data_IF_581591512221
#
_entry.id   IF_581591512221
#
_cell.length_a   1.000
_cell.length_b   1.000
_cell.length_c   1.000
_cell.angle_alpha   90.00
_cell.angle_beta   90.00
_cell.angle_gamma   90.00
#
_symmetry.space_group_name_H-M   'P 1'
#
loop_
_entity.id
_entity.type
_entity.pdbx_description
1 polymer ?
#
# COMPACT_ATOMS: atom_id res chain seq x y z
N UNK A 1 23.76 102.14 44.25
CA UNK A 1 22.69 102.12 45.61
C UNK A 1 21.71 101.44 44.65
N UNK A 2 21.91 99.97 45.28
CA UNK A 2 20.87 98.91 45.01
C UNK A 2 19.83 98.98 43.26
N UNK A 3 19.52 97.72 42.59
CA UNK A 3 19.67 96.10 42.72
C UNK A 3 18.92 95.64 41.90
N UNK A 4 19.24 94.53 41.23
CA UNK A 4 18.14 93.36 40.27
C UNK A 4 17.59 93.92 39.49
N UNK A 5 17.08 93.89 38.00
CA UNK A 5 16.70 92.10 37.63
C UNK A 5 16.76 91.75 36.67
N UNK A 6 17.12 90.90 36.14
CA UNK A 6 16.56 89.51 34.64
C UNK A 6 16.36 89.84 33.22
N UNK A 7 16.54 89.52 32.51
CA UNK A 7 16.88 87.98 31.74
C UNK A 7 17.07 87.82 30.19
N UNK A 8 18.28 87.43 30.14
CA UNK A 8 18.24 86.59 28.66
C UNK A 8 17.36 85.36 29.19
N UNK A 9 16.68 84.42 27.73
CA UNK A 9 16.53 83.21 27.38
C UNK A 9 16.65 83.16 26.15
N UNK A 10 17.34 82.11 25.52
CA UNK A 10 17.63 81.32 24.19
C UNK A 10 17.29 80.75 23.68
N UNK A 11 16.69 80.48 22.48
CA UNK A 11 15.92 79.73 21.44
C UNK A 11 16.91 78.37 21.84
N UNK A 12 16.06 77.33 22.15
CA UNK A 12 16.11 76.09 22.14
C UNK A 12 15.28 75.06 21.16
N UNK A 13 15.69 74.47 20.06
CA UNK A 13 15.25 73.92 19.14
C UNK A 13 15.55 72.42 18.89
N UNK A 14 14.43 71.60 19.89
CA UNK A 14 14.42 70.31 19.74
C UNK A 14 14.00 69.46 18.72
N UNK A 15 15.11 68.85 18.30
CA UNK A 15 15.08 67.83 17.18
C UNK A 15 14.43 66.72 18.14
N UNK A 16 13.51 66.36 17.80
CA UNK A 16 12.71 64.68 18.44
C UNK A 16 12.97 63.99 17.00
N UNK A 17 14.06 63.32 17.22
CA UNK A 17 14.40 62.48 15.92
C UNK A 17 14.01 60.95 16.80
N UNK A 18 12.70 60.70 15.96
CA UNK A 18 11.98 59.24 16.48
C UNK A 18 13.20 58.54 15.75
N UNK A 19 14.17 57.83 16.62
CA UNK A 19 14.46 56.67 16.07
C UNK A 19 13.24 55.50 16.49
N UNK A 20 12.77 55.16 15.35
CA UNK A 20 11.86 54.18 15.21
C UNK A 20 12.84 53.04 15.11
N UNK A 21 12.50 52.17 16.14
CA UNK A 21 13.36 50.99 16.11
C UNK A 21 13.35 49.81 14.92
N UNK A 22 13.75 50.10 13.68
CA UNK A 22 13.59 48.95 12.99
C UNK A 22 13.74 47.18 13.82
N UNK A 23 12.54 47.00 14.43
CA UNK A 23 12.53 45.79 14.67
C UNK A 23 12.95 44.56 13.86
N UNK A 24 14.35 44.01 13.26
CA UNK A 24 14.56 43.86 12.38
C UNK A 24 14.00 42.09 13.14
N UNK A 25 12.81 41.97 12.20
CA UNK A 25 11.94 40.93 12.15
C UNK A 25 12.97 39.36 11.45
N UNK A 26 13.64 38.83 12.33
CA UNK A 26 14.22 37.67 12.29
C UNK A 26 13.58 36.53 11.53
N UNK A 27 13.95 36.04 10.12
CA UNK A 27 13.06 35.58 9.33
C UNK A 27 13.18 33.97 10.36
N UNK A 28 11.69 33.60 9.68
CA UNK A 28 11.38 32.72 10.57
C UNK A 28 11.74 31.24 10.42
N UNK A 29 12.50 30.08 11.08
CA UNK A 29 12.50 28.88 10.73
C UNK A 29 11.51 27.99 10.01
N UNK A 30 11.97 26.88 9.46
CA UNK A 30 11.08 26.38 9.18
C UNK A 30 10.60 25.28 10.38
N UNK A 31 9.00 24.87 10.10
CA UNK A 31 8.67 24.32 10.79
C UNK A 31 8.50 22.42 10.40
N UNK A 32 8.43 21.60 11.43
CA UNK A 32 7.88 20.31 11.58
C UNK A 32 8.49 19.96 10.19
N UNK A 33 9.76 19.92 10.64
CA UNK A 33 11.07 19.55 9.59
C UNK A 33 10.46 18.21 9.98
N UNK A 34 10.65 17.17 9.02
CA UNK A 34 10.19 15.53 9.22
C UNK A 34 11.57 15.04 7.97
N UNK A 35 12.05 13.78 7.85
CA UNK A 35 12.74 12.68 7.43
C UNK A 35 11.42 12.02 6.93
N UNK A 36 11.17 11.72 5.77
CA UNK A 36 10.60 10.35 4.85
C UNK A 36 11.18 9.56 4.50
N UNK A 37 11.61 8.34 5.51
CA UNK A 37 12.45 7.64 5.15
C UNK A 37 11.55 6.49 4.40
N UNK A 38 11.00 6.34 2.71
CA UNK A 38 10.18 5.37 2.31
C UNK A 38 10.98 4.12 0.97
N UNK A 39 10.64 3.25 0.93
CA UNK A 39 11.53 2.37 0.34
C UNK A 39 12.67 2.88 -0.06
N UNK A 40 13.41 2.97 1.06
CA UNK A 40 14.66 3.61 0.63
C UNK A 40 14.99 4.85 -0.01
N UNK A 41 14.02 5.35 0.02
CA UNK A 41 13.97 7.02 -0.37
C UNK A 41 13.94 8.16 0.49
N UNK A 42 15.01 8.79 0.99
CA UNK A 42 15.22 9.59 1.88
C UNK A 42 14.86 10.93 1.65
N UNK A 43 13.05 11.46 1.69
CA UNK A 43 12.99 13.28 1.35
C UNK A 43 12.65 14.04 2.63
N UNK A 44 13.33 14.78 3.12
CA UNK A 44 13.25 16.13 3.76
C UNK A 44 12.40 16.83 3.54
N UNK A 45 11.40 16.74 5.15
CA UNK A 45 10.11 17.72 4.18
C UNK A 45 9.45 18.77 5.94
N UNK A 46 9.21 20.27 5.30
CA UNK A 46 9.04 20.80 6.19
C UNK A 46 7.71 21.74 5.94
N UNK A 47 7.41 22.33 6.91
CA UNK A 47 6.17 23.67 6.99
C UNK A 47 6.78 24.94 6.69
N UNK A 48 5.97 25.86 6.12
CA UNK A 48 6.21 27.22 5.92
C UNK A 48 5.56 27.90 5.96
N UNK A 49 5.03 28.63 7.25
CA UNK A 49 3.95 29.41 7.55
C UNK A 49 3.93 30.62 7.13
N UNK A 50 5.36 31.65 6.60
CA UNK A 50 5.20 32.98 6.58
C UNK A 50 4.36 33.49 4.98
N UNK A 51 3.29 33.78 5.18
CA UNK A 51 2.07 33.94 3.74
C UNK A 51 3.13 35.46 2.91
N UNK A 52 4.00 36.20 4.25
CA UNK A 52 4.70 37.95 3.21
C UNK A 52 5.75 37.27 2.59
N UNK A 53 6.44 35.80 3.17
CA UNK A 53 7.42 35.80 2.52
C UNK A 53 7.55 34.82 1.68
N UNK A 54 6.30 34.08 1.46
CA UNK A 54 6.26 32.86 0.69
C UNK A 54 6.76 32.82 -0.64
N UNK A 55 7.16 33.91 -1.53
CA UNK A 55 7.45 34.21 -3.01
C UNK A 55 9.06 34.12 -3.04
N UNK A 56 9.54 34.85 -1.13
CA UNK A 56 10.66 35.32 -1.87
C UNK A 56 11.67 34.95 -0.92
N UNK A 57 11.00 33.49 -0.20
CA UNK A 57 11.94 32.51 0.39
C UNK A 57 12.45 31.42 0.19
N UNK A 58 14.05 31.26 -0.16
CA UNK A 58 14.19 29.91 -0.40
C UNK A 58 14.87 29.10 0.82
N UNK A 59 15.20 27.91 0.39
CA UNK A 59 15.66 26.78 1.86
C UNK A 59 16.98 26.31 1.04
N UNK A 60 17.83 26.28 2.14
CA UNK A 60 18.78 25.63 1.79
C UNK A 60 19.32 24.42 3.04
N UNK A 61 19.42 23.13 2.71
CA UNK A 61 19.53 22.21 3.50
C UNK A 61 20.61 20.90 3.01
N UNK A 62 21.34 20.94 4.25
CA UNK A 62 22.46 20.38 4.22
C UNK A 62 22.85 18.97 5.07
N UNK A 63 23.57 18.30 5.83
CA UNK A 63 24.12 16.95 6.07
C UNK A 63 25.44 16.74 6.04
N UNK A 64 25.57 16.48 7.88
CA UNK A 64 26.54 16.10 7.88
C UNK A 64 26.88 14.56 8.88
N UNK A 65 27.58 13.75 9.04
CA UNK A 65 27.83 12.47 10.14
C UNK A 65 27.57 13.05 11.46
N UNK A 66 27.10 11.92 12.48
CA UNK A 66 26.67 12.67 13.70
C UNK A 66 27.60 12.60 14.41
N UNK A 67 28.72 12.12 13.81
CA UNK A 67 29.99 12.28 14.83
C UNK A 67 30.81 13.48 14.72
N UNK A 68 30.13 14.42 13.48
CA UNK A 68 30.98 15.48 13.13
C UNK A 68 29.73 16.83 13.49
N UNK A 69 28.61 16.54 13.45
CA UNK A 69 27.73 17.49 14.63
C UNK A 69 27.74 18.97 14.97
N UNK A 70 29.31 19.05 15.23
CA UNK A 70 29.53 20.26 15.73
C UNK A 70 30.51 21.03 15.15
N UNK A 71 30.77 20.53 13.93
CA UNK A 71 31.67 21.02 13.30
C UNK A 71 30.80 21.41 11.50
N UNK A 72 30.76 22.43 11.80
CA UNK A 72 29.94 23.43 10.49
C UNK A 72 30.57 23.34 9.29
N UNK A 73 31.54 23.41 9.33
CA UNK A 73 32.52 23.35 7.93
C UNK A 73 32.51 21.89 7.28
N UNK A 74 31.99 20.76 8.11
CA UNK A 74 32.14 19.34 7.55
C UNK A 74 30.21 19.40 7.25
N UNK A 75 29.46 20.27 7.30
CA UNK A 75 28.11 19.97 6.50
C UNK A 75 28.30 20.46 4.96
N UNK A 76 27.51 18.80 4.43
CA UNK A 76 27.70 18.96 2.89
C UNK A 76 26.24 19.29 2.43
N UNK A 77 26.27 20.69 1.42
CA UNK A 77 25.05 20.82 0.41
C UNK A 77 24.09 20.23 -0.25
N UNK A 78 23.06 19.93 0.01
CA UNK A 78 22.46 18.60 -0.95
C UNK A 78 21.14 19.78 -1.73
N UNK A 79 20.27 20.65 -1.01
CA UNK A 79 19.37 21.60 -1.82
C UNK A 79 20.18 23.10 -1.08
N UNK A 80 19.93 24.04 -2.30
CA UNK A 80 20.96 25.36 -2.30
C UNK A 80 19.76 26.20 -2.84
N UNK A 81 19.70 27.01 -2.09
CA UNK A 81 18.45 27.75 -2.40
C UNK A 81 17.23 27.45 -3.51
N UNK A 82 16.42 26.28 -2.45
CA UNK A 82 15.29 25.61 -3.01
C UNK A 82 13.98 26.60 -3.37
N UNK A 83 13.23 26.68 -3.90
CA UNK A 83 11.63 27.40 -3.59
C UNK A 83 10.83 25.53 -3.32
N UNK A 84 11.81 24.94 -3.24
CA UNK A 84 10.52 23.37 -2.97
C UNK A 84 10.67 23.44 -1.13
N UNK A 85 9.60 22.67 -0.21
CA UNK A 85 9.35 22.53 0.60
C UNK A 85 10.05 21.18 1.56
N UNK A 86 10.86 21.07 0.33
CA UNK A 86 11.13 19.54 0.38
C UNK A 86 12.89 19.56 -0.12
N UNK A 87 13.63 18.12 0.11
CA UNK A 87 14.64 17.93 -0.31
C UNK A 87 14.91 16.51 -0.37
N UNK A 88 15.61 16.23 -1.62
CA UNK A 88 16.26 14.73 -1.56
C UNK A 88 17.56 14.57 -1.68
N UNK A 89 17.58 13.18 -0.30
CA UNK A 89 18.75 12.88 -0.39
C UNK A 89 18.84 11.52 -0.02
N UNK A 90 18.65 10.91 -1.29
CA UNK A 90 18.41 9.43 -1.16
C UNK A 90 19.74 9.22 -1.67
N UNK A 91 20.39 9.66 -2.87
CA UNK A 91 21.51 9.08 -3.31
C UNK A 91 23.02 10.07 -2.57
N UNK A 92 22.56 10.79 -1.19
CA UNK A 92 23.85 11.69 -0.47
C UNK A 92 24.16 10.66 0.53
N UNK A 93 23.30 9.95 1.13
CA UNK A 93 23.42 9.41 2.86
C UNK A 93 23.70 7.87 1.98
N UNK A 94 24.79 7.12 3.13
CA UNK A 94 24.91 5.31 2.93
C UNK A 94 23.79 5.17 3.66
N UNK A 95 23.65 4.06 3.59
CA UNK A 95 22.55 2.95 4.37
C UNK A 95 22.54 2.66 5.45
N UNK A 96 23.96 2.29 6.29
CA UNK A 96 24.58 1.85 7.28
C UNK A 96 25.39 3.18 8.10
N UNK A 97 25.18 4.34 7.56
CA UNK A 97 25.55 6.06 8.21
C UNK A 97 24.49 6.58 9.38
N UNK A 98 24.62 6.91 10.03
CA UNK A 98 23.99 8.02 10.97
C UNK A 98 24.15 9.33 10.83
N UNK A 99 23.02 10.30 10.69
CA UNK A 99 23.42 11.51 9.95
C UNK A 99 22.82 12.58 11.23
N UNK A 100 23.34 13.90 10.79
CA UNK A 100 22.53 15.02 11.33
C UNK A 100 22.26 16.11 10.00
N UNK A 101 20.76 16.38 9.81
CA UNK A 101 20.79 17.04 8.89
C UNK A 101 19.58 18.33 9.25
N UNK A 102 20.28 19.64 8.43
CA UNK A 102 19.82 20.40 8.83
C UNK A 102 18.91 21.44 7.32
N UNK A 103 17.97 22.30 8.03
CA UNK A 103 17.48 23.13 7.23
C UNK A 103 17.32 24.62 7.42
N UNK A 104 16.94 25.64 6.79
CA UNK A 104 17.15 26.50 6.81
C UNK A 104 16.56 27.41 6.13
N UNK A 105 15.84 28.69 5.98
CA UNK A 105 15.19 29.55 5.02
C UNK A 105 16.25 30.44 5.11
N UNK A 106 16.04 31.09 4.13
CA UNK A 106 17.21 31.99 3.31
C UNK A 106 16.18 33.43 2.46
N UNK A 107 16.14 34.70 2.77
CA UNK A 107 14.96 35.90 2.09
C UNK A 107 16.20 37.42 2.00
N UNK A 108 15.76 37.68 1.11
CA UNK A 108 16.68 38.94 1.36
C UNK A 108 18.59 39.25 1.68
N UNK A 109 18.82 37.92 1.49
CA UNK A 109 20.32 37.80 2.35
C UNK A 109 20.32 37.51 3.57
N UNK A 110 19.24 37.46 4.08
CA UNK A 110 19.06 37.26 5.95
C UNK A 110 18.63 35.77 5.76
N UNK A 111 18.98 35.26 6.89
CA UNK A 111 18.87 33.03 7.10
C UNK A 111 18.18 33.39 8.01
N UNK A 112 17.43 32.10 8.11
CA UNK A 112 17.05 31.81 9.76
C UNK A 112 17.55 31.05 10.12
N UNK A 113 17.36 30.37 11.94
CA UNK A 113 18.09 29.78 12.69
C UNK A 113 17.78 28.59 12.00
N UNK A 114 18.59 27.47 12.06
CA UNK A 114 18.62 26.11 11.92
C UNK A 114 18.16 24.99 12.07
N UNK A 115 17.08 24.46 11.45
CA UNK A 115 16.26 22.83 12.16
C UNK A 115 16.91 21.54 11.83
N UNK A 116 17.36 21.54 12.86
CA UNK A 116 17.96 20.12 12.87
C UNK A 116 17.01 18.62 13.10
N UNK A 117 17.61 17.56 11.78
CA UNK A 117 16.92 16.02 12.19
C UNK A 117 17.49 15.04 12.33
N UNK A 118 17.95 14.04 13.17
CA UNK A 118 18.92 13.03 13.33
C UNK A 118 18.02 11.78 12.53
N UNK A 119 19.00 11.23 11.59
CA UNK A 119 18.42 10.31 10.67
C UNK A 119 19.44 9.07 10.40
N UNK A 120 18.77 7.51 10.60
CA UNK A 120 19.94 6.78 10.33
C UNK A 120 18.97 5.89 9.11
N UNK A 121 19.20 5.73 8.44
CA UNK A 121 18.55 4.96 7.24
C UNK A 121 17.95 3.31 7.34
N UNK A 122 19.24 2.93 8.29
CA UNK A 122 19.42 1.15 8.42
C UNK A 122 17.82 1.57 9.67
N UNK A 123 17.84 2.10 10.62
CA UNK A 123 17.18 2.21 11.83
C UNK A 123 16.16 2.41 11.33
N UNK A 124 15.84 3.95 10.97
CA UNK A 124 14.59 4.85 10.69
C UNK A 124 13.68 4.66 9.17
N UNK A 125 14.68 3.52 8.58
CA UNK A 125 13.98 3.07 7.45
C UNK A 125 12.54 2.59 7.27
N UNK A 126 11.16 2.54 6.36
CA UNK A 126 10.16 2.27 6.34
C UNK A 126 9.94 1.55 4.71
N UNK A 127 8.78 0.54 5.12
CA UNK A 127 8.64 -0.49 3.62
C UNK A 127 7.60 0.15 3.03
N UNK A 128 7.25 0.40 1.87
CA UNK A 128 6.09 0.31 1.38
C UNK A 128 5.35 -1.10 0.98
N UNK A 129 3.66 -0.94 1.28
CA UNK A 129 3.36 -2.50 0.59
C UNK A 129 4.20 -3.03 -0.60
N UNK A 130 3.60 -3.86 -0.90
CA UNK A 130 4.11 -4.54 -3.03
C UNK A 130 3.34 -3.58 -3.50
N UNK A 131 4.17 -2.91 -4.49
CA UNK A 131 3.62 -2.20 -5.42
C UNK A 131 2.27 -3.02 -6.87
N UNK A 132 2.11 -4.05 -6.42
CA UNK A 132 1.52 -4.98 -7.49
C UNK A 132 1.20 -6.74 -6.78
N UNK A 133 -0.15 -7.37 -6.62
CA UNK A 133 -0.05 -8.22 -6.09
C UNK A 133 -0.74 -9.12 -7.17
N UNK A 134 -0.39 -9.93 -8.14
CA UNK A 134 -1.23 -10.96 -9.43
C UNK A 134 -1.26 -12.15 -8.07
N UNK A 135 -2.65 -12.54 -9.05
CA UNK A 135 -3.56 -13.73 -8.39
C UNK A 135 -3.68 -14.85 -9.48
N UNK A 136 -3.14 -16.10 -9.60
CA UNK A 136 -4.10 -16.89 -10.54
C UNK A 136 -4.26 -18.32 -9.47
N UNK A 137 -5.77 -18.66 -9.51
CA UNK A 137 -6.44 -19.23 -9.08
C UNK A 137 -6.63 -20.61 -9.71
N UNK A 138 -6.52 -22.10 -8.95
CA UNK A 138 -6.26 -22.91 -9.37
C UNK A 138 -7.38 -23.83 -9.07
N UNK A 139 -7.71 -25.13 -8.68
CA UNK A 139 -8.79 -26.19 -7.91
C UNK A 139 -8.11 -25.96 -6.70
N UNK A 140 -6.86 -26.45 -6.23
CA UNK A 140 -6.97 -26.30 -4.80
C UNK A 140 -5.71 -25.72 -4.38
N UNK A 141 -5.08 -24.17 -5.14
CA UNK A 141 -4.04 -23.59 -4.57
C UNK A 141 -4.66 -22.40 -5.56
N UNK A 142 -3.53 -21.16 -4.93
CA UNK A 142 -3.49 -19.97 -5.63
C UNK A 142 -2.19 -19.82 -5.77
N UNK A 143 -1.85 -19.40 -6.78
CA UNK A 143 -0.29 -19.15 -7.42
C UNK A 143 -0.35 -16.88 -7.12
N UNK A 144 0.44 -16.82 -6.43
CA UNK A 144 0.90 -14.99 -6.05
C UNK A 144 2.39 -14.81 -6.95
N UNK A 145 2.30 -13.72 -7.90
CA UNK A 145 3.54 -12.94 -8.49
C UNK A 145 3.53 -12.00 -7.56
N UNK A 146 4.22 -11.26 -6.82
CA UNK A 146 4.24 -10.13 -5.89
C UNK A 146 5.26 -9.32 -6.21
N UNK A 147 4.94 -8.00 -7.13
CA UNK A 147 6.39 -7.15 -7.49
C UNK A 147 5.92 -6.21 -6.61
N UNK A 148 7.14 -6.28 -6.25
CA UNK A 148 7.93 -4.51 -4.99
C UNK A 148 8.88 -4.11 -5.76
N UNK A 149 8.75 -2.38 -6.60
CA UNK A 149 9.87 -1.91 -6.89
C UNK A 149 10.52 -1.32 -5.49
N UNK A 150 11.91 -2.04 -5.37
CA UNK A 150 12.81 -1.83 -4.21
C UNK A 150 14.30 -2.53 -4.86
N UNK A 151 15.23 -1.84 -5.64
CA UNK A 151 16.48 -1.87 -5.97
C UNK A 151 17.62 -1.57 -5.08
N UNK A 152 17.57 -2.12 -4.59
CA UNK A 152 18.58 -2.22 -3.16
C UNK A 152 19.44 -3.92 -2.78
N UNK A 153 20.28 -3.80 -2.81
CA UNK A 153 21.63 -5.20 -2.19
C UNK A 153 21.44 -5.22 -0.71
N UNK A 154 21.42 -4.36 -0.09
CA UNK A 154 21.22 -3.99 1.46
C UNK A 154 20.14 -4.39 1.82
N UNK A 155 19.23 -4.37 1.55
CA UNK A 155 17.63 -5.37 2.18
C UNK A 155 17.53 -6.70 1.26
N UNK A 156 17.11 -7.72 2.22
CA UNK A 156 16.76 -8.72 2.43
C UNK A 156 15.23 -8.89 2.45
N UNK A 157 14.55 -8.49 1.48
CA UNK A 157 12.79 -8.63 1.26
C UNK A 157 11.87 -9.97 1.95
N UNK A 158 11.75 -10.25 2.59
CA UNK A 158 10.59 -11.43 2.84
C UNK A 158 8.81 -10.92 2.54
N UNK A 159 8.29 -12.23 2.70
CA UNK A 159 6.95 -11.46 1.88
C UNK A 159 6.07 -12.52 2.80
N UNK A 160 5.08 -11.70 3.39
CA UNK A 160 4.50 -12.14 4.81
C UNK A 160 2.93 -12.25 3.82
N UNK A 161 2.52 -13.44 3.30
CA UNK A 161 1.25 -13.63 3.05
C UNK A 161 -0.28 -14.02 4.19
N UNK A 162 -1.04 -13.43 4.06
CA UNK A 162 -2.06 -13.71 5.14
C UNK A 162 -3.53 -13.83 4.30
N UNK A 163 -4.14 -15.12 4.07
CA UNK A 163 -5.23 -15.32 3.87
C UNK A 163 -6.28 -16.09 4.45
N UNK A 164 -7.82 -15.51 4.21
CA UNK A 164 -8.52 -16.64 4.90
C UNK A 164 -10.13 -16.78 3.21
N UNK A 165 -10.85 -17.61 4.55
CA UNK A 165 -12.21 -18.05 3.57
C UNK A 165 -12.64 -16.46 3.58
N UNK A 166 -13.46 -15.38 2.67
CA UNK A 166 -14.06 -14.67 2.49
C UNK A 166 -15.37 -14.44 3.70
N UNK A 167 -15.89 -15.89 3.79
CA UNK A 167 -17.19 -15.83 4.74
C UNK A 167 -16.88 -16.19 5.97
N UNK A 168 -15.22 -16.91 6.88
CA UNK A 168 -14.55 -16.73 7.30
C UNK A 168 -13.49 -15.97 8.00
N UNK A 169 -13.50 -14.16 7.97
CA UNK A 169 -12.56 -12.87 8.22
C UNK A 169 -11.57 -13.28 9.31
N UNK A 170 -12.11 -14.14 10.44
CA UNK A 170 -11.24 -14.52 11.64
C UNK A 170 -10.30 -15.68 11.55
N UNK A 171 -10.55 -16.17 10.43
CA UNK A 171 -9.57 -17.51 10.13
C UNK A 171 -8.67 -17.14 9.01
N UNK A 172 -7.78 -15.94 9.78
CA UNK A 172 -6.51 -15.89 9.08
C UNK A 172 -5.51 -16.62 8.89
N UNK A 173 -4.99 -17.32 8.06
CA UNK A 173 -3.55 -17.94 7.99
C UNK A 173 -2.47 -17.28 7.70
N UNK A 174 -1.28 -16.95 8.17
CA UNK A 174 0.19 -16.21 7.83
C UNK A 174 0.97 -17.61 7.62
N UNK A 175 1.87 -17.04 6.42
CA UNK A 175 2.87 -17.56 5.94
C UNK A 175 3.78 -16.52 5.29
N UNK A 176 4.77 -16.61 5.57
CA UNK A 176 6.36 -15.90 5.27
C UNK A 176 7.15 -16.85 4.04
N UNK A 177 7.29 -16.09 3.34
CA UNK A 177 8.32 -16.92 1.87
C UNK A 177 9.57 -15.97 1.69
N UNK A 178 10.39 -16.41 1.08
CA UNK A 178 11.81 -15.54 0.96
C UNK A 178 11.66 -15.13 -0.84
N UNK A 179 10.90 -15.59 -1.39
CA UNK A 179 10.90 -15.65 -3.15
C UNK A 179 9.21 -14.62 -3.29
N UNK A 180 9.15 -13.50 -3.99
CA UNK A 180 7.96 -13.10 -4.57
C UNK A 180 7.15 -13.89 -5.28
N UNK A 181 7.70 -15.17 -5.85
CA UNK A 181 6.38 -15.80 -6.70
C UNK A 181 6.17 -16.98 -5.49
N UNK A 182 5.04 -17.16 -4.79
CA UNK A 182 4.41 -17.79 -3.60
C UNK A 182 3.07 -18.91 -4.08
N UNK A 183 3.48 -19.82 -3.59
CA UNK A 183 2.27 -21.02 -3.55
C UNK A 183 1.41 -21.38 -2.20
N UNK A 184 0.12 -20.55 -2.37
CA UNK A 184 -0.96 -21.25 -1.41
C UNK A 184 -1.53 -22.67 -2.02
N UNK A 185 -1.44 -23.82 -1.36
CA UNK A 185 -1.48 -25.03 -1.23
C UNK A 185 -2.82 -25.79 -0.45
N UNK A 186 -3.09 -26.95 -1.03
CA UNK A 186 -4.45 -27.49 0.27
C UNK A 186 -5.79 -26.45 0.49
N UNK A 187 -5.95 -25.83 -0.62
CA UNK A 187 -7.13 -24.57 -0.30
C UNK A 187 -8.27 -25.42 -1.03
N UNK A 188 -9.50 -24.96 -0.12
CA UNK A 188 -10.88 -26.21 -0.93
C UNK A 188 -11.39 -25.47 -1.95
N UNK A 189 -12.29 -26.33 -3.05
CA UNK A 189 -12.38 -25.97 -4.02
C UNK A 189 -13.45 -25.28 -3.91
N UNK A 190 -13.89 -24.27 -5.27
CA UNK A 190 -15.06 -23.65 -4.97
C UNK A 190 -15.18 -22.66 -3.99
N UNK A 191 -14.43 -21.96 -3.10
CA UNK A 191 -14.33 -20.98 -2.45
C UNK A 191 -13.64 -19.99 -2.72
N UNK A 192 -14.07 -18.49 -2.11
CA UNK A 192 -13.36 -17.66 -2.22
C UNK A 192 -12.53 -17.62 -0.83
N UNK A 193 -11.18 -17.06 -1.41
CA UNK A 193 -10.19 -16.37 -0.24
C UNK A 193 -9.63 -15.31 -0.70
N UNK A 194 -9.40 -14.75 -0.06
CA UNK A 194 -9.27 -12.84 0.46
C UNK A 194 -7.39 -13.35 0.66
N UNK A 195 -6.38 -12.11 -0.24
CA UNK A 195 -5.37 -12.58 0.04
C UNK A 195 -4.90 -11.06 0.47
N UNK A 196 -4.29 -11.06 1.40
CA UNK A 196 -3.35 -9.69 1.80
C UNK A 196 -1.73 -9.77 1.64
N UNK A 197 -0.48 -9.00 1.29
CA UNK A 197 0.31 -9.26 1.11
C UNK A 197 1.31 -8.00 1.72
N UNK A 198 2.21 -7.95 2.65
CA UNK A 198 2.88 -6.94 3.34
C UNK A 198 4.47 -7.98 3.10
N UNK A 199 5.53 -6.49 3.20
CA UNK A 199 7.01 -7.09 2.57
C UNK A 199 7.51 -6.26 3.93
N UNK A 200 8.52 -7.46 4.88
CA UNK A 200 9.40 -6.81 6.27
C UNK A 200 11.07 -7.18 5.37
N UNK A 201 11.99 -6.60 5.73
CA UNK A 201 13.38 -7.09 6.42
C UNK A 201 13.24 -7.10 7.76
N UNK A 202 13.88 -8.50 7.91
CA UNK A 202 14.21 -8.59 8.97
C UNK A 202 15.47 -8.53 10.40
N UNK A 203 16.77 -8.32 8.71
CA UNK A 203 18.26 -8.24 9.09
C UNK A 203 18.15 -6.40 10.07
N UNK A 204 16.81 -5.65 9.23
CA UNK A 204 17.24 -4.16 10.28
C UNK A 204 16.06 -3.67 10.79
N UNK A 205 15.30 -4.59 10.92
CA UNK A 205 13.36 -4.72 11.57
C UNK A 205 12.55 -3.90 10.22
N UNK A 206 13.20 -3.59 9.37
CA UNK A 206 11.87 -2.79 8.70
C UNK A 206 10.53 -3.41 8.27
N UNK A 207 9.64 -3.09 8.44
CA UNK A 207 8.35 -3.55 8.52
C UNK A 207 7.57 -3.04 7.42
N UNK A 208 7.15 -3.59 6.67
CA UNK A 208 5.84 -2.95 5.67
C UNK A 208 4.82 -3.16 6.20
N UNK A 209 3.74 -2.01 5.45
CA UNK A 209 2.42 -2.29 5.55
C UNK A 209 1.77 -3.19 4.71
N UNK A 210 0.24 -3.92 4.79
CA UNK A 210 -0.44 -4.54 3.83
C UNK A 210 -0.77 -3.57 2.77
N UNK A 211 -1.17 -5.12 1.51
CA UNK A 211 -1.82 -4.53 0.62
C UNK A 211 -3.38 -4.21 1.28
N UNK A 212 -4.06 -3.59 0.32
CA UNK A 212 -5.42 -3.77 0.53
C UNK A 212 -5.62 -5.59 0.03
N UNK A 213 -6.61 -5.59 0.57
CA UNK A 213 -7.26 -7.48 0.51
C UNK A 213 -7.78 -7.40 -1.05
N UNK A 214 -7.30 -8.59 -1.61
CA UNK A 214 -7.84 -9.11 -2.85
C UNK A 214 -8.49 -10.59 -3.00
N UNK A 215 -10.04 -10.76 -3.33
CA UNK A 215 -10.30 -11.77 -2.80
C UNK A 215 -10.50 -12.50 -4.33
N UNK A 216 -10.29 -13.86 -4.65
CA UNK A 216 -10.35 -14.79 -5.75
C UNK A 216 -11.32 -16.12 -5.51
N UNK A 217 -11.71 -16.37 -6.43
CA UNK A 217 -12.37 -18.07 -5.83
C UNK A 217 -11.39 -18.84 -6.69
N UNK A 218 -11.41 -20.26 -5.68
CA UNK A 218 -10.71 -21.71 -6.36
C UNK A 218 -11.64 -21.79 -7.14
N UNK A 219 -10.60 -23.04 -8.63
CA UNK A 219 -11.76 -23.04 -9.52
C UNK A 219 -12.22 -24.60 -9.10
N UNK A 220 -13.53 -25.29 -9.84
CA UNK A 220 -13.90 -26.23 -9.31
C UNK A 220 -13.19 -27.53 -10.01
N UNK A 221 -12.82 -28.50 -9.36
CA UNK A 221 -12.74 -29.89 -10.08
C UNK A 221 -13.73 -30.10 -11.09
N UNK A 222 -13.79 -30.03 -12.40
CA UNK A 222 -14.94 -30.52 -13.20
C UNK A 222 -15.03 -32.15 -13.48
N UNK A 223 -15.74 -32.83 -12.32
CA UNK A 223 -16.18 -34.52 -12.00
C UNK A 223 -16.35 -34.28 -13.02
N UNK A 224 -15.91 -35.43 -14.09
CA UNK A 224 -15.93 -35.48 -15.64
C UNK A 224 -17.19 -37.20 -15.22
N UNK A 225 -16.74 -37.33 -14.49
CA UNK A 225 -17.12 -39.41 -13.63
C UNK A 225 -18.96 -38.44 -13.22
N UNK A 226 -19.43 -37.57 -12.64
CA UNK A 226 -20.80 -37.41 -12.56
C UNK A 226 -21.32 -37.12 -13.62
N UNK A 227 -20.91 -36.57 -14.50
CA UNK A 227 -21.35 -35.67 -16.05
C UNK A 227 -21.42 -37.51 -16.58
N UNK A 228 -20.80 -38.62 -16.97
CA UNK A 228 -20.22 -39.83 -17.04
C UNK A 228 -21.64 -40.61 -16.64
N UNK A 229 -21.48 -40.19 -15.38
CA UNK A 229 -22.66 -41.16 -14.40
C UNK A 229 -24.43 -40.76 -14.97
N UNK A 230 -24.40 -39.12 -14.76
CA UNK A 230 -25.34 -38.80 -15.17
C UNK A 230 -25.90 -39.40 -16.75
N UNK A 231 -25.14 -39.42 -17.36
CA UNK A 231 -25.00 -39.89 -19.07
C UNK A 231 -25.38 -41.48 -19.23
N UNK A 232 -24.82 -42.31 -18.40
CA UNK A 232 -24.91 -43.72 -18.72
C UNK A 232 -26.35 -44.05 -17.63
N UNK A 233 -26.95 -43.01 -16.55
CA UNK A 233 -28.34 -43.57 -15.82
C UNK A 233 -28.73 -42.79 -16.99
N UNK A 234 -29.18 -42.02 -17.97
CA UNK A 234 -30.22 -41.15 -18.75
C UNK A 234 -30.44 -42.74 -19.76
N UNK A 235 -29.18 -43.24 -20.20
CA UNK A 235 -28.95 -43.96 -21.61
C UNK A 235 -29.38 -45.14 -21.26
N UNK A 236 -29.76 -45.85 -19.49
CA UNK A 236 -30.29 -46.99 -19.09
C UNK A 236 -31.74 -46.63 -18.81
N UNK A 237 -32.43 -45.76 -18.33
CA UNK A 237 -33.82 -44.93 -18.27
C UNK A 237 -34.27 -45.19 -19.99
N UNK A 238 -33.93 -44.55 -20.89
CA UNK A 238 -33.98 -45.13 -22.00
C UNK A 238 -34.39 -46.00 -22.70
N UNK A 239 -33.20 -47.17 -22.44
CA UNK A 239 -33.14 -48.42 -22.72
C UNK A 239 -34.47 -49.27 -22.27
N UNK A 240 -34.68 -48.96 -20.66
CA UNK A 240 -35.63 -49.85 -20.07
C UNK A 240 -36.91 -49.15 -20.50
N UNK A 241 -37.48 -47.98 -21.11
CA UNK A 241 -38.29 -47.51 -21.44
C UNK A 241 -38.72 -48.33 -22.71
N UNK A 242 -37.46 -48.13 -23.97
CA UNK A 242 -38.06 -49.23 -24.98
C UNK A 242 -38.54 -50.67 -24.93
N UNK A 243 -37.40 -51.24 -23.73
CA UNK A 243 -37.73 -52.40 -23.44
C UNK A 243 -39.40 -52.90 -23.00
N UNK A 244 -39.47 -51.85 -22.26
CA UNK A 244 -40.99 -51.62 -21.52
C UNK A 244 -42.33 -51.68 -22.38
N UNK A 245 -41.96 -50.96 -22.96
CA UNK A 245 -42.92 -50.35 -24.68
C UNK A 245 -42.60 -51.75 -25.38
N UNK A 246 -42.22 -52.35 -26.10
CA UNK A 246 -41.86 -53.72 -26.18
C UNK A 246 -42.91 -54.55 -26.00
N UNK A 247 -42.84 -55.05 -24.86
CA UNK A 247 -43.24 -55.93 -24.02
C UNK A 247 -44.53 -55.62 -24.00
N UNK A 248 -45.03 -54.39 -23.68
CA UNK A 248 -46.47 -54.06 -23.58
C UNK A 248 -47.63 -54.16 -25.01
N UNK A 249 -46.59 -53.82 -26.12
CA UNK A 249 -47.22 -54.02 -27.32
C UNK A 249 -47.03 -55.45 -27.92
N UNK A 250 -46.11 -56.61 -27.34
CA UNK A 250 -46.20 -57.59 -27.54
C UNK A 250 -47.54 -58.07 -26.72
N UNK A 251 -47.69 -57.65 -25.49
CA UNK A 251 -48.64 -57.96 -24.52
C UNK A 251 -50.35 -57.78 -25.50
N UNK A 252 -50.58 -56.88 -26.20
CA UNK A 252 -51.54 -56.31 -26.14
C UNK A 252 -52.18 -56.74 -27.88
N UNK A 253 -50.60 -56.95 -28.44
CA UNK A 253 -51.00 -58.42 -29.33
C UNK A 253 -51.42 -59.47 -29.32
N UNK A 254 -50.49 -60.13 -27.99
CA UNK A 254 -51.44 -61.32 -27.86
C UNK A 254 -52.84 -61.18 -27.14
N UNK A 255 -53.13 -60.42 -26.41
CA UNK A 255 -54.49 -59.88 -25.50
C UNK A 255 -55.59 -59.85 -27.39
N UNK A 256 -55.16 -59.20 -27.76
CA UNK A 256 -56.02 -58.88 -29.32
C UNK A 256 -55.89 -59.94 -30.23
N UNK A 257 -55.39 -61.08 -30.60
CA UNK A 257 -54.90 -61.96 -30.87
C UNK A 257 -55.70 -63.48 -30.49
N UNK A 258 -55.66 -63.07 -29.30
CA UNK A 258 -56.76 -64.00 -28.64
C UNK A 258 -58.10 -63.98 -28.36
N UNK A 259 -58.16 -62.67 -28.63
CA UNK A 259 -60.37 -62.01 -28.56
C UNK A 259 -60.20 -62.24 -29.68
N UNK A 260 -59.84 -61.90 -30.84
CA UNK A 260 -60.18 -62.50 -32.37
C UNK A 260 -60.29 -63.53 -32.31
N UNK A 261 -59.50 -64.62 -31.87
CA UNK A 261 -59.16 -66.36 -32.10
C UNK A 261 -59.69 -66.87 -31.30
N UNK A 262 -60.11 -66.81 -29.66
CA UNK A 262 -60.76 -67.30 -29.04
C UNK A 262 -61.87 -66.98 -28.24
N UNK A 263 -62.53 -65.86 -28.81
CA UNK A 263 -63.78 -65.78 -28.13
C UNK A 263 -64.77 -65.87 -29.17
N UNK A 264 -65.94 -67.30 -29.02
CA UNK A 264 -67.07 -67.30 -29.49
C UNK A 264 -67.92 -66.59 -29.70
N UNK A 265 -68.46 -65.87 -31.20
CA UNK A 265 -69.47 -65.03 -31.24
C UNK A 265 -70.48 -65.92 -30.29
N UNK A 266 -71.08 -65.55 -29.01
CA UNK A 266 -72.52 -66.38 -28.73
C UNK A 266 -73.68 -65.22 -29.39
N UNK A 267 -73.92 -64.68 -30.40
CA UNK A 267 -75.05 -64.27 -30.69
C UNK A 267 -76.31 -65.29 -31.09
N UNK A 268 -77.09 -65.58 -29.75
CA UNK A 268 -78.65 -66.41 -30.10
C UNK A 268 -79.60 -65.15 -30.14
N UNK A 269 -80.39 -65.44 -31.40
CA UNK A 269 -81.38 -64.57 -31.18
C UNK A 269 -82.73 -65.46 -32.29
N UNK A 270 -83.49 -65.68 -31.46
CA UNK A 270 -84.93 -66.18 -32.56
C UNK A 270 -85.01 -67.35 -33.56
#
# INVERSE_FOLDING_TARGET
MLQHLHTKLSLLVIISGYICPRVSASLPSPKDVTMIPFDLNYTLQWDWTSTELRNSTTFTAEYAFQEDQHENRLYIKVCEGSWQHRCDFTHRLDFRGSYIIRVRAESGGEHSDWKYVSFTPDEDGVLGPPSQVSIEADVTMLILNISKSLKSTEVKLRYQVQYWERERPAQKQLRIYDNPYVSLVSLKPWTEYCVQVKVFDQNFGMNGTYTSPQCVSTKGMRTHHSYFLLINIFFFFLHFFRVSFSLLLICLYFDLYFIQHCVPCTYRNI
#
